data_IF_047464806958
#
_entry.id   IF_047464806958
#
_cell.length_a   1.000
_cell.length_b   1.000
_cell.length_c   1.000
_cell.angle_alpha   90.00
_cell.angle_beta   90.00
_cell.angle_gamma   90.00
#
_symmetry.space_group_name_H-M   'P 1'
#
loop_
_entity.id
_entity.type
_entity.pdbx_description
1 polymer ?
#
# COMPACT_ATOMS: atom_id res chain seq x y z
N UNK A 1 12.59 -4.52 -21.96
CA UNK A 1 12.56 -4.34 -20.87
C UNK A 1 10.87 -4.23 -20.36
N UNK A 2 10.19 -4.67 -19.44
CA UNK A 2 9.05 -4.29 -18.97
C UNK A 2 8.76 -2.86 -18.59
N UNK A 3 7.94 -2.33 -18.89
CA UNK A 3 8.41 -0.82 -18.44
C UNK A 3 7.82 -0.73 -17.21
N UNK A 4 6.57 -1.47 -17.23
CA UNK A 4 5.21 -1.36 -15.67
C UNK A 4 5.14 -2.96 -15.01
N UNK A 5 4.49 -2.58 -14.05
CA UNK A 5 4.00 -3.62 -13.47
C UNK A 5 2.46 -3.89 -14.08
N UNK A 6 2.44 -5.15 -15.01
CA UNK A 6 1.40 -5.59 -16.07
C UNK A 6 0.10 -6.00 -15.33
N UNK A 7 -1.02 -5.92 -15.91
CA UNK A 7 -2.54 -6.70 -15.77
C UNK A 7 -2.66 -7.89 -14.90
N UNK A 8 -1.40 -9.12 -15.71
CA UNK A 8 -1.81 -10.54 -15.22
C UNK A 8 -0.76 -10.43 -14.03
N UNK A 9 -0.20 -9.74 -13.42
CA UNK A 9 0.87 -9.60 -12.26
C UNK A 9 0.09 -8.77 -11.32
N UNK A 10 -0.61 -7.79 -11.82
CA UNK A 10 -1.80 -7.14 -10.39
C UNK A 10 -2.40 -7.87 -9.79
N UNK A 11 -3.54 -8.46 -11.46
CA UNK A 11 -4.57 -9.84 -10.37
C UNK A 11 -4.02 -10.34 -9.91
N UNK A 12 -3.11 -11.00 -10.07
CA UNK A 12 -2.37 -12.23 -9.02
C UNK A 12 -2.05 -11.69 -7.91
N UNK A 13 -1.57 -10.45 -8.27
CA UNK A 13 -1.24 -9.88 -6.42
C UNK A 13 -2.01 -9.59 -5.54
N UNK A 14 -3.39 -8.88 -6.66
CA UNK A 14 -4.68 -9.25 -5.89
C UNK A 14 -4.92 -10.10 -5.35
N UNK A 15 -5.13 -11.27 -6.07
CA UNK A 15 -5.56 -12.28 -5.65
C UNK A 15 -4.95 -13.01 -4.15
N UNK A 16 -3.07 -13.28 -4.18
CA UNK A 16 -2.72 -13.42 -3.70
C UNK A 16 -2.34 -12.64 -2.08
N UNK A 17 -2.60 -11.09 -2.62
CA UNK A 17 -2.15 -10.06 -1.22
C UNK A 17 -3.19 -9.16 -1.55
N UNK A 18 -4.64 -9.87 -1.37
CA UNK A 18 -5.34 -8.22 -1.38
C UNK A 18 -5.42 -7.28 -0.94
N UNK A 19 -5.78 -6.14 -0.91
CA UNK A 19 -6.21 -5.35 0.39
C UNK A 19 -6.08 -6.02 1.55
N UNK A 20 -5.71 -5.03 2.61
CA UNK A 20 -5.25 -5.38 4.12
C UNK A 20 -4.58 -6.75 4.18
N UNK A 21 -4.38 -7.40 3.23
CA UNK A 21 -3.45 -8.74 3.35
C UNK A 21 -1.68 -8.43 4.30
N UNK A 22 -1.92 -8.73 5.73
CA UNK A 22 -1.10 -8.81 6.03
C UNK A 22 0.44 -9.68 6.22
N UNK A 23 1.41 -9.02 5.29
CA UNK A 23 2.66 -9.70 5.13
C UNK A 23 3.44 -10.13 6.33
N UNK A 24 3.88 -10.95 7.00
CA UNK A 24 3.71 -10.88 8.25
C UNK A 24 3.85 -9.56 9.37
N UNK A 25 2.97 -8.97 9.37
CA UNK A 25 2.32 -8.21 10.22
C UNK A 25 3.32 -6.71 9.80
N UNK A 26 3.51 -6.38 8.57
CA UNK A 26 3.57 -5.08 7.72
C UNK A 26 3.02 -4.13 8.39
N UNK A 27 1.59 -4.72 8.05
CA UNK A 27 0.49 -3.43 8.03
C UNK A 27 0.65 -2.90 9.48
N UNK A 28 0.67 -3.82 10.42
CA UNK A 28 0.67 -3.32 12.05
C UNK A 28 2.02 -2.43 12.33
N UNK A 29 3.02 -3.18 11.53
CA UNK A 29 3.94 -2.41 11.71
C UNK A 29 4.41 -0.92 11.52
N UNK A 30 3.76 -0.55 10.04
CA UNK A 30 3.69 0.92 9.78
C UNK A 30 2.69 1.38 10.80
N UNK A 31 1.65 1.16 11.28
CA UNK A 31 0.74 1.81 11.91
C UNK A 31 1.10 1.83 13.19
N UNK A 32 1.60 1.37 13.77
CA UNK A 32 2.20 1.83 15.13
C UNK A 32 3.19 2.86 15.14
N UNK A 33 4.19 2.87 13.84
CA UNK A 33 5.07 4.24 13.85
C UNK A 33 4.36 5.39 13.63
N UNK A 34 3.58 5.07 12.50
CA UNK A 34 3.03 6.35 12.09
C UNK A 34 1.81 6.45 13.28
N UNK A 35 1.64 6.27 14.12
CA UNK A 35 0.82 6.83 15.32
C UNK A 35 0.83 8.09 15.62
N UNK A 36 2.30 8.75 15.84
CA UNK A 36 2.17 9.98 16.03
C UNK A 36 2.56 10.66 14.96
N UNK A 37 2.42 10.66 13.68
CA UNK A 37 2.97 11.41 12.53
C UNK A 37 1.69 12.31 12.50
N UNK A 38 1.74 13.11 12.83
CA UNK A 38 0.77 14.56 12.43
C UNK A 38 0.73 15.59 10.67
N UNK A 39 1.82 14.56 10.42
CA UNK A 39 2.01 15.60 8.85
C UNK A 39 1.04 14.71 7.96
N UNK A 40 1.59 14.95 6.54
CA UNK A 40 0.73 13.71 5.30
C UNK A 40 2.24 12.83 4.85
N UNK A 41 1.74 11.87 4.86
CA UNK A 41 2.20 10.43 4.84
C UNK A 41 2.39 10.22 3.51
N UNK A 42 3.90 9.80 2.84
CA UNK A 42 3.96 9.07 0.96
C UNK A 42 3.89 8.16 1.12
N UNK A 43 2.95 6.81 0.54
CA UNK A 43 3.43 5.47 0.18
C UNK A 43 3.83 5.85 -1.11
N UNK A 44 5.15 5.20 -1.75
CA UNK A 44 5.90 5.10 -2.53
C UNK A 44 5.55 3.84 -3.18
N UNK A 45 5.23 3.75 -4.38
CA UNK A 45 5.45 2.31 -4.91
C UNK A 45 3.69 1.66 -4.68
N UNK A 46 2.90 2.21 -4.41
CA UNK A 46 1.69 2.43 -3.92
C UNK A 46 0.95 0.61 -4.42
N UNK A 47 0.93 0.61 -5.76
CA UNK A 47 0.27 -0.55 -6.60
C UNK A 47 -1.12 -0.38 -6.38
N UNK A 48 -1.81 -1.08 -5.76
CA UNK A 48 -2.97 -1.82 -5.70
C UNK A 48 -3.74 -1.52 -4.63
N UNK A 49 -3.09 -0.91 -3.59
CA UNK A 49 -3.64 -0.01 -2.25
C UNK A 49 -3.24 -1.38 -1.25
N UNK A 50 -2.57 -2.43 -1.31
CA UNK A 50 -2.74 -3.21 -0.25
C UNK A 50 -2.43 -2.96 1.31
N UNK A 51 -1.45 -1.70 1.41
CA UNK A 51 -1.09 -0.96 2.39
C UNK A 51 -1.68 0.41 2.79
N UNK A 52 -1.96 0.99 1.72
CA UNK A 52 -2.34 2.51 1.16
C UNK A 52 -3.85 2.42 1.76
N UNK A 53 -5.01 1.96 1.83
CA UNK A 53 -6.23 1.58 2.05
C UNK A 53 -6.44 1.38 3.30
N UNK A 54 -5.60 0.58 4.24
CA UNK A 54 -5.96 -0.16 5.53
C UNK A 54 -4.94 1.29 6.39
N UNK A 55 -4.43 1.92 5.95
CA UNK A 55 -3.48 3.56 6.80
C UNK A 55 -4.74 4.17 6.31
N UNK A 56 -5.46 4.63 5.55
CA UNK A 56 -6.34 5.32 5.46
C UNK A 56 -7.87 5.18 5.99
N UNK A 57 -7.79 4.28 6.07
CA UNK A 57 -8.98 3.67 7.50
C UNK A 57 -8.67 3.87 8.60
N UNK A 58 -7.34 3.69 8.76
CA UNK A 58 -6.84 3.93 10.20
C UNK A 58 -6.81 5.71 10.40
N UNK A 59 -7.42 6.23 9.47
CA UNK A 59 -7.21 7.82 9.71
C UNK A 59 -5.96 8.62 9.25
N UNK A 60 -5.26 7.82 9.17
CA UNK A 60 -3.62 8.73 7.98
C UNK A 60 -4.28 9.37 7.43
N UNK A 61 -3.29 10.93 6.71
CA UNK A 61 -3.12 11.36 5.77
C UNK A 61 -2.34 10.73 4.88
N UNK A 62 -2.39 10.11 4.10
CA UNK A 62 -1.69 9.27 3.60
C UNK A 62 -2.02 9.98 1.73
N UNK A 63 -0.94 9.86 1.00
CA UNK A 63 -0.96 10.15 -0.67
C UNK A 63 -0.20 8.73 -1.25
N UNK A 64 -0.47 8.46 -2.40
CA UNK A 64 0.43 7.27 -3.27
C UNK A 64 0.86 7.64 -3.94
N UNK A 65 1.81 7.43 -4.56
CA UNK A 65 2.23 6.99 -5.92
C UNK A 65 2.84 5.62 -6.66
N UNK A 66 2.34 5.56 -7.69
CA UNK A 66 3.03 4.35 -8.06
C UNK A 66 3.33 4.56 -9.80
N UNK A 67 4.21 3.85 -10.28
CA UNK A 67 4.37 4.14 -11.69
C UNK A 67 3.80 3.02 -13.19
N UNK A 68 3.58 2.76 -12.38
CA UNK A 68 2.59 1.56 -12.71
C UNK A 68 0.85 2.11 -13.09
N UNK A 69 0.19 2.60 -14.10
CA UNK A 69 -0.69 3.18 -14.92
C UNK A 69 -1.86 2.51 -13.98
#
# INVERSE_FOLDING_TARGET
MFSFYSTLCTELYDYTKSVGYSLNGDIEYYKERLKDCRGRILEAAVGSGRVIIPLLEAGFKVDGIDYSP
#
